data_IF_246386332327
#
_entry.id   IF_246386332327
#
_cell.length_a   1.000
_cell.length_b   1.000
_cell.length_c   1.000
_cell.angle_alpha   90.00
_cell.angle_beta   90.00
_cell.angle_gamma   90.00
#
_symmetry.space_group_name_H-M   'P 1'
#
loop_
_entity.id
_entity.type
_entity.pdbx_description
1 polymer ?
#
# COMPACT_ATOMS: atom_id res chain seq x y z
N UNK A 1 42.20 17.30 -32.65
CA UNK A 1 41.43 18.00 -31.12
C UNK A 1 40.05 16.57 -31.63
N UNK A 2 40.55 15.74 -29.90
CA UNK A 2 39.48 14.55 -29.49
C UNK A 2 38.63 14.77 -28.36
N UNK A 3 37.34 15.22 -27.89
CA UNK A 3 37.02 15.36 -27.11
C UNK A 3 35.60 15.22 -27.43
N UNK A 4 35.11 14.18 -28.33
CA UNK A 4 33.21 13.83 -28.22
C UNK A 4 33.05 12.37 -28.21
N UNK A 5 33.89 11.16 -28.10
CA UNK A 5 34.10 9.43 -27.37
C UNK A 5 33.60 9.64 -25.93
N UNK A 6 34.51 10.39 -25.22
CA UNK A 6 34.24 10.63 -24.00
C UNK A 6 32.41 10.25 -23.01
N UNK A 7 31.75 10.84 -24.10
CA UNK A 7 30.38 11.06 -23.76
C UNK A 7 29.57 9.97 -23.73
N UNK A 8 29.34 9.72 -25.41
CA UNK A 8 28.82 7.72 -25.72
C UNK A 8 28.91 6.62 -24.89
N UNK A 9 30.12 6.16 -24.27
CA UNK A 9 29.58 5.14 -23.57
C UNK A 9 29.61 4.94 -21.89
N UNK A 10 29.56 6.20 -21.76
CA UNK A 10 29.06 6.40 -20.01
C UNK A 10 27.73 6.88 -19.84
N UNK A 11 26.98 7.35 -21.12
CA UNK A 11 25.75 7.84 -21.64
C UNK A 11 24.76 6.55 -21.25
N UNK A 12 25.31 6.13 -22.14
CA UNK A 12 24.59 4.35 -22.65
C UNK A 12 24.33 4.09 -20.89
N UNK A 13 25.33 4.04 -20.38
CA UNK A 13 25.76 3.18 -19.30
C UNK A 13 24.44 3.69 -18.21
N UNK A 14 24.51 4.87 -17.93
CA UNK A 14 23.63 5.63 -17.18
C UNK A 14 21.91 5.40 -17.87
N UNK A 15 21.52 5.63 -18.89
CA UNK A 15 20.31 5.24 -19.66
C UNK A 15 20.08 3.50 -19.00
N UNK A 16 20.90 2.67 -19.37
CA UNK A 16 20.48 1.01 -19.02
C UNK A 16 20.20 0.88 -17.97
N UNK A 17 20.72 1.42 -16.74
CA UNK A 17 20.67 1.25 -15.40
C UNK A 17 19.21 2.03 -15.21
N UNK A 18 18.62 3.26 -15.61
CA UNK A 18 18.12 4.13 -15.64
C UNK A 18 16.32 3.19 -16.13
N UNK A 19 16.75 2.58 -17.17
CA UNK A 19 15.81 1.56 -17.76
C UNK A 19 15.17 0.54 -17.07
N UNK A 20 16.48 -0.27 -16.30
CA UNK A 20 16.44 -1.43 -15.64
C UNK A 20 15.56 -0.89 -13.93
N UNK A 21 15.79 0.30 -13.12
CA UNK A 21 15.44 0.66 -12.06
C UNK A 21 13.63 0.65 -12.50
N UNK A 22 13.45 2.10 -13.60
CA UNK A 22 12.15 1.71 -13.98
C UNK A 22 11.23 0.92 -14.71
N UNK A 23 11.87 -0.22 -15.09
CA UNK A 23 11.29 -1.82 -15.34
C UNK A 23 10.90 -2.31 -13.78
N UNK A 24 11.89 -2.36 -12.90
CA UNK A 24 11.79 -2.99 -11.26
C UNK A 24 10.59 -2.27 -10.59
N UNK A 25 10.76 -0.63 -10.64
CA UNK A 25 9.52 0.06 -10.01
C UNK A 25 8.41 -0.04 -10.72
N UNK A 26 8.40 -0.13 -11.83
CA UNK A 26 6.61 -0.03 -12.89
C UNK A 26 6.74 -1.94 -12.79
N UNK A 27 7.42 -2.98 -12.42
CA UNK A 27 6.89 -4.22 -11.93
C UNK A 27 6.54 -4.17 -10.74
N UNK A 28 6.88 -3.67 -9.92
CA UNK A 28 6.83 -3.46 -8.72
C UNK A 28 5.26 -3.54 -8.19
N UNK A 29 5.07 -2.09 -9.17
CA UNK A 29 3.68 -1.43 -8.71
C UNK A 29 2.92 -2.37 -9.65
N UNK A 30 3.20 -3.03 -10.47
CA UNK A 30 2.14 -3.59 -10.83
C UNK A 30 1.51 -5.23 -9.81
N UNK A 31 2.23 -6.06 -9.42
CA UNK A 31 2.06 -6.57 -8.18
C UNK A 31 1.62 -5.49 -6.75
N UNK A 32 1.75 -4.64 -6.37
CA UNK A 32 1.39 -4.04 -5.24
C UNK A 32 0.29 -3.34 -5.32
N UNK A 33 0.06 -2.59 -7.18
CA UNK A 33 -1.14 -2.06 -7.43
C UNK A 33 -2.56 -2.71 -7.21
N UNK A 34 -2.44 -4.18 -6.95
CA UNK A 34 -3.25 -5.25 -6.74
C UNK A 34 -3.77 -5.44 -5.06
N UNK A 35 -2.39 -5.31 -4.84
CA UNK A 35 -2.41 -5.54 -3.15
C UNK A 35 -3.24 -3.92 -2.67
N UNK A 36 -3.12 -2.52 -3.31
CA UNK A 36 -3.33 -1.64 -2.74
C UNK A 36 -4.99 -0.83 -2.78
N UNK A 37 -5.88 -1.78 -3.13
CA UNK A 37 -7.02 -1.95 -2.85
C UNK A 37 -7.05 -2.03 -1.35
N UNK A 38 -6.59 -1.87 -0.01
CA UNK A 38 -6.59 -1.88 1.48
C UNK A 38 -5.02 -1.29 1.77
N UNK A 39 -5.49 -0.03 2.92
CA UNK A 39 -6.41 0.46 3.30
C UNK A 39 -5.62 1.76 3.22
N UNK A 40 -6.15 2.85 2.43
CA UNK A 40 -6.81 4.03 2.98
C UNK A 40 -7.71 4.88 2.98
N UNK A 41 -9.03 3.70 3.48
CA UNK A 41 -9.93 4.14 4.23
C UNK A 41 -9.57 3.67 5.12
N UNK A 42 -9.91 4.81 6.16
CA UNK A 42 -10.00 4.40 7.67
C UNK A 42 -10.70 3.45 7.79
N UNK A 43 -9.96 2.81 8.80
CA UNK A 43 -10.38 0.95 9.35
C UNK A 43 -11.76 1.22 9.50
N UNK A 44 -12.94 0.75 8.46
CA UNK A 44 -14.36 0.31 9.29
C UNK A 44 -14.54 0.45 11.10
N UNK A 45 -15.87 1.16 11.57
CA UNK A 45 -15.72 1.00 12.76
C UNK A 45 -15.82 -0.69 13.52
N UNK A 46 -16.29 -1.41 12.16
CA UNK A 46 -16.02 -2.83 12.79
C UNK A 46 -14.91 -3.21 12.88
N UNK A 47 -13.94 -3.01 11.82
CA UNK A 47 -12.53 -3.54 11.86
C UNK A 47 -11.82 -2.87 13.68
N UNK A 48 -11.72 -1.65 13.56
CA UNK A 48 -11.76 -0.97 14.91
C UNK A 48 -12.13 -1.85 16.22
N UNK A 49 -13.39 -2.19 16.40
CA UNK A 49 -14.26 -3.19 17.49
C UNK A 49 -13.62 -4.67 17.55
N UNK A 50 -12.97 -4.88 16.32
CA UNK A 50 -12.97 -6.40 16.26
C UNK A 50 -11.25 -6.22 16.81
N UNK A 51 -10.60 -5.36 16.65
CA UNK A 51 -8.87 -5.51 16.87
C UNK A 51 -9.24 -5.21 18.47
N UNK A 52 -9.26 -4.00 18.85
CA UNK A 52 -9.78 -3.98 20.31
C UNK A 52 -10.43 -5.69 20.83
N UNK A 53 -11.54 -5.93 20.67
CA UNK A 53 -11.66 -7.46 21.43
C UNK A 53 -10.74 -8.51 21.35
N UNK A 54 -10.15 -8.58 20.05
CA UNK A 54 -8.90 -9.41 19.95
C UNK A 54 -7.61 -8.72 20.91
N UNK A 55 -7.52 -7.69 21.12
CA UNK A 55 -6.60 -6.79 22.41
C UNK A 55 -6.70 -6.75 23.74
N UNK A 56 -7.75 -7.53 24.20
CA UNK A 56 -8.88 -7.64 25.30
C UNK A 56 -9.48 -6.29 26.16
N UNK A 57 -9.46 -5.26 25.30
CA UNK A 57 -9.29 -4.05 25.48
C UNK A 57 -10.81 -3.69 25.67
N UNK A 58 -11.90 -4.56 24.80
CA UNK A 58 -13.40 -4.53 24.79
C UNK A 58 -13.75 -6.13 25.14
N UNK A 59 -15.11 -6.00 26.23
CA UNK A 59 -15.78 -7.55 26.67
C UNK A 59 -16.51 -8.11 25.25
N UNK A 60 -16.97 -9.15 25.08
CA UNK A 60 -17.23 -9.56 24.00
C UNK A 60 -19.31 -8.94 24.05
N UNK A 61 -19.54 -8.64 25.32
CA UNK A 61 -20.89 -8.12 24.91
C UNK A 61 -20.99 -6.76 24.75
N UNK A 62 -20.02 -5.68 24.84
CA UNK A 62 -19.28 -4.25 24.01
C UNK A 62 -19.67 -4.70 22.87
N UNK A 63 -18.64 -5.73 22.40
CA UNK A 63 -18.31 -5.85 21.24
C UNK A 63 -19.60 -6.02 20.14
N UNK A 64 -20.29 -7.17 20.58
CA UNK A 64 -21.99 -7.08 20.23
C UNK A 64 -22.76 -6.09 20.04
N UNK A 65 -22.70 -5.21 20.96
CA UNK A 65 -23.69 -3.68 21.38
C UNK A 65 -23.05 -3.10 20.45
N UNK A 66 -21.42 -2.51 19.93
CA UNK A 66 -21.20 -1.62 18.25
C UNK A 66 -21.73 -2.36 17.28
N UNK A 67 -21.54 -3.67 17.14
CA UNK A 67 -21.90 -4.27 16.22
C UNK A 67 -23.46 -4.14 15.57
N UNK A 68 -24.47 -4.20 16.79
CA UNK A 68 -25.39 -3.56 16.53
C UNK A 68 -25.87 -2.39 16.00
N UNK A 69 -25.34 -1.89 16.88
CA UNK A 69 -25.75 0.12 16.77
C UNK A 69 -25.07 0.37 15.36
N UNK A 70 -24.15 -0.24 14.41
CA UNK A 70 -23.56 0.23 13.29
C UNK A 70 -24.13 -0.49 12.41
N UNK A 71 -24.76 -1.76 12.49
CA UNK A 71 -25.98 -2.25 11.66
C UNK A 71 -27.18 -1.52 11.78
N UNK A 72 -27.42 -0.71 12.70
CA UNK A 72 -28.52 0.40 12.74
C UNK A 72 -28.80 1.33 12.32
N UNK A 73 -27.32 2.02 12.01
CA UNK A 73 -26.79 3.14 11.34
C UNK A 73 -26.69 3.22 10.07
N UNK A 74 -26.89 1.49 9.45
CA UNK A 74 -26.59 1.77 8.01
C UNK A 74 -28.08 1.39 7.41
N UNK A 75 -29.07 1.81 7.43
CA UNK A 75 -30.26 1.89 7.45
C UNK A 75 -31.23 3.23 6.97
#
# INVERSE_FOLDING_TARGET
MYGFDMWGGGFWMIVFWIAIIVLAVWFLRTLFAQNQQTSSEPPSPMEIAKARYASGEISSDEYYEILDNLKEKSQ
#
